data_IF_703677041840
#
_entry.id   IF_703677041840
#
_cell.length_a   1.000
_cell.length_b   1.000
_cell.length_c   1.000
_cell.angle_alpha   90.00
_cell.angle_beta   90.00
_cell.angle_gamma   90.00
#
_symmetry.space_group_name_H-M   'P 1'
#
loop_
_entity.id
_entity.type
_entity.pdbx_description
1 polymer ?
#
# COMPACT_ATOMS: atom_id res chain seq x y z
N UNK A 1 5.80 -9.10 -10.24
CA UNK A 1 6.71 -8.40 -10.32
C UNK A 1 6.78 -6.98 -10.51
N UNK A 2 7.31 -6.05 -9.97
CA UNK A 2 7.02 -4.58 -10.64
C UNK A 2 8.07 -3.76 -10.90
N UNK A 3 9.43 -4.48 -10.99
CA UNK A 3 10.67 -4.36 -11.74
C UNK A 3 10.36 -4.33 -13.03
N UNK A 4 11.09 -3.38 -13.83
CA UNK A 4 10.70 -4.00 -15.74
C UNK A 4 11.90 -3.15 -15.71
N UNK A 5 12.64 -3.52 -17.14
CA UNK A 5 13.82 -2.77 -17.75
C UNK A 5 13.59 -1.25 -18.09
N UNK A 6 12.30 -1.16 -18.00
CA UNK A 6 12.02 0.43 -18.49
C UNK A 6 11.76 1.27 -17.14
N UNK A 7 11.81 1.22 -15.71
CA UNK A 7 11.79 1.76 -14.55
C UNK A 7 13.20 2.07 -14.01
N UNK A 8 13.23 2.88 -13.94
CA UNK A 8 14.34 3.96 -13.50
C UNK A 8 14.27 3.96 -11.78
N UNK A 9 13.15 3.46 -10.95
CA UNK A 9 13.18 3.59 -10.12
C UNK A 9 11.91 2.38 -9.68
N UNK A 10 11.93 1.87 -8.16
CA UNK A 10 11.42 1.27 -7.43
C UNK A 10 11.03 1.54 -6.18
N UNK A 11 10.16 1.57 -5.75
CA UNK A 11 9.40 2.61 -4.24
C UNK A 11 8.70 1.22 -3.92
N UNK A 12 9.39 0.80 -2.02
CA UNK A 12 8.62 0.00 -1.73
C UNK A 12 7.47 0.72 -0.45
N UNK A 13 6.60 0.58 0.59
CA UNK A 13 6.33 1.29 1.55
C UNK A 13 5.54 0.18 2.10
N UNK A 14 6.16 -0.49 2.89
CA UNK A 14 5.22 -1.77 4.25
C UNK A 14 4.74 -0.25 5.09
N UNK A 15 3.70 -0.72 5.98
CA UNK A 15 2.96 -0.23 7.12
C UNK A 15 2.98 -1.34 8.31
N UNK A 16 3.90 -0.80 9.23
CA UNK A 16 4.16 -2.15 10.49
C UNK A 16 3.21 -1.56 11.22
N UNK A 17 2.62 -2.94 11.83
CA UNK A 17 2.27 -2.54 13.61
C UNK A 17 3.03 -2.30 14.65
N UNK A 18 2.98 -0.71 15.07
CA UNK A 18 3.71 -0.29 16.16
C UNK A 18 3.10 -1.10 17.55
N UNK A 19 4.08 -0.83 18.08
CA UNK A 19 4.44 -1.32 19.87
C UNK A 19 3.09 -0.56 20.76
N UNK A 20 2.35 0.48 20.26
CA UNK A 20 1.57 1.84 21.25
C UNK A 20 1.06 2.08 19.92
N UNK A 21 -0.17 3.19 20.65
CA UNK A 21 -1.58 3.85 20.61
C UNK A 21 -1.89 4.45 21.28
N UNK A 22 -1.78 6.01 21.24
CA UNK A 22 -2.65 6.75 21.90
C UNK A 22 -2.03 6.24 23.59
N UNK A 23 -0.89 6.48 24.15
CA UNK A 23 0.13 6.14 25.18
C UNK A 23 -0.64 4.59 25.74
N UNK A 24 -0.76 3.84 24.82
CA UNK A 24 -1.55 2.32 25.48
C UNK A 24 -0.64 1.16 24.33
N UNK A 25 0.04 0.37 25.46
CA UNK A 25 0.66 -0.86 24.78
C UNK A 25 -0.08 -1.56 23.33
N UNK A 26 0.48 -1.83 22.39
CA UNK A 26 -0.17 -2.55 21.62
C UNK A 26 0.71 -3.73 21.07
N UNK A 27 -0.06 -4.88 21.05
CA UNK A 27 0.41 -6.14 20.54
C UNK A 27 0.40 -6.77 19.05
N UNK A 28 -0.60 -6.40 18.92
CA UNK A 28 -1.39 -6.69 17.48
C UNK A 28 -2.27 -5.58 17.23
N UNK A 29 -2.77 -5.50 15.61
CA UNK A 29 -3.75 -5.61 15.34
C UNK A 29 -4.63 -6.45 14.32
N UNK A 30 -5.99 -6.06 14.17
CA UNK A 30 -6.87 -6.93 13.36
C UNK A 30 -7.18 -6.63 12.45
N UNK A 31 -7.25 -6.64 11.50
CA UNK A 31 -7.97 -6.03 10.09
C UNK A 31 -9.11 -7.24 9.50
N UNK A 32 -10.21 -6.45 9.31
CA UNK A 32 -11.18 -6.88 8.81
C UNK A 32 -12.25 -6.64 7.78
N UNK A 33 -12.40 -7.16 6.47
CA UNK A 33 -13.16 -6.38 5.55
C UNK A 33 -14.27 -7.27 4.58
N UNK A 34 -15.30 -6.53 3.97
CA UNK A 34 -15.15 -7.36 2.75
C UNK A 34 -15.08 -7.56 1.46
N UNK A 35 -14.23 -9.17 1.63
CA UNK A 35 -12.78 -8.88 0.58
C UNK A 35 -13.40 -8.74 -0.80
N UNK A 36 -14.59 -9.12 -1.49
CA UNK A 36 -15.19 -8.76 -2.79
C UNK A 36 -14.89 -7.09 -3.04
N UNK A 37 -15.60 -6.52 -2.04
CA UNK A 37 -15.01 -5.12 -2.13
C UNK A 37 -14.35 -4.19 -2.14
N UNK A 38 -13.30 -4.92 -1.17
CA UNK A 38 -11.89 -4.47 -0.48
C UNK A 38 -11.15 -4.81 -2.10
N UNK A 39 -10.85 -5.56 -2.65
CA UNK A 39 -10.39 -6.14 -3.85
C UNK A 39 -10.85 -4.81 -5.03
N UNK A 40 -11.66 -4.70 -5.41
CA UNK A 40 -12.37 -3.70 -6.28
C UNK A 40 -11.76 -2.74 -6.09
N UNK A 41 -12.07 -1.90 -4.82
CA UNK A 41 -11.73 -0.75 -4.25
C UNK A 41 -10.11 -0.53 -4.54
N UNK A 42 -9.06 -1.38 -4.36
CA UNK A 42 -7.87 -1.82 -4.52
C UNK A 42 -7.41 -1.66 -5.84
N UNK A 43 -8.55 -1.71 -6.92
CA UNK A 43 -7.97 -2.70 -7.78
C UNK A 43 -8.14 -0.94 -8.99
N UNK A 44 -9.41 -0.41 -8.71
CA UNK A 44 -9.51 0.91 -8.72
C UNK A 44 -8.84 1.97 -8.41
N UNK A 45 -8.00 1.84 -7.41
CA UNK A 45 -7.51 2.85 -6.76
C UNK A 45 -5.72 2.57 -7.67
N UNK A 46 -5.77 1.47 -7.89
CA UNK A 46 -4.12 1.15 -8.96
C UNK A 46 -4.21 1.84 -10.05
N UNK A 47 -5.70 1.18 -10.77
CA UNK A 47 -5.95 1.54 -12.17
C UNK A 47 -5.57 3.41 -12.17
N UNK A 48 -6.21 4.13 -11.07
CA UNK A 48 -6.06 5.79 -11.50
C UNK A 48 -5.21 5.99 -11.29
N UNK A 49 -4.07 5.40 -10.12
CA UNK A 49 -2.78 5.93 -10.08
C UNK A 49 -1.94 5.42 -10.84
N UNK A 50 -2.16 4.70 -11.65
CA UNK A 50 -1.41 3.96 -13.06
C UNK A 50 -1.52 5.10 -13.85
N UNK A 51 -1.92 5.58 -14.52
CA UNK A 51 -2.60 6.46 -15.24
C UNK A 51 -2.07 8.05 -14.98
N UNK A 52 -2.56 8.40 -13.50
CA UNK A 52 -2.34 9.39 -13.42
C UNK A 52 -0.76 9.74 -13.04
N UNK A 53 -0.04 9.06 -13.07
CA UNK A 53 1.32 9.05 -13.12
C UNK A 53 2.19 8.49 -13.49
N UNK A 54 1.89 7.78 -14.83
CA UNK A 54 2.13 7.20 -15.70
C UNK A 54 3.43 5.82 -15.10
N UNK A 55 2.96 5.30 -14.08
CA UNK A 55 3.55 4.43 -13.25
C UNK A 55 3.98 2.95 -14.64
N UNK A 56 5.15 2.06 -14.04
CA UNK A 56 5.22 0.75 -15.25
C UNK A 56 4.86 0.01 -14.48
N UNK A 57 4.36 0.07 -12.70
CA UNK A 57 3.90 -0.99 -12.64
C UNK A 57 3.49 -0.81 -10.75
N UNK A 58 2.44 -1.17 -10.29
CA UNK A 58 1.61 -0.75 -8.78
C UNK A 58 1.24 -1.98 -8.60
N UNK A 59 1.73 -2.57 -6.85
CA UNK A 59 1.27 -3.58 -6.70
C UNK A 59 0.72 -3.16 -4.94
N UNK A 60 -0.29 -3.38 -4.70
CA UNK A 60 -0.66 -3.21 -3.11
C UNK A 60 -1.32 -4.78 -2.60
N UNK A 61 -0.96 -4.98 -1.58
CA UNK A 61 -1.14 -5.72 -0.79
C UNK A 61 -1.62 -5.45 0.53
N UNK A 62 -2.69 -5.93 1.12
CA UNK A 62 -3.34 -5.35 2.86
C UNK A 62 -3.92 -6.98 3.06
N UNK A 63 -3.09 -7.58 4.39
CA UNK A 63 -3.00 -8.56 4.94
C UNK A 63 -4.36 -8.38 6.16
N UNK A 64 -5.10 -9.21 6.16
CA UNK A 64 -6.65 -9.44 6.72
C UNK A 64 -6.25 -10.22 7.97
N UNK A 65 -6.87 -9.71 9.29
CA UNK A 65 -6.88 -10.72 10.25
C UNK A 65 -5.95 -10.62 11.59
N UNK A 66 -5.19 -11.13 11.91
CA UNK A 66 -4.29 -10.99 12.96
C UNK A 66 -2.64 -10.52 12.13
N UNK A 67 -2.15 -9.53 12.85
CA UNK A 67 -0.80 -8.38 12.25
C UNK A 67 -0.02 -8.05 14.03
N UNK A 68 0.91 -9.04 14.11
CA UNK A 68 1.59 -8.46 15.20
C UNK A 68 2.24 -7.22 15.18
N UNK A 69 3.07 -7.05 16.57
CA UNK A 69 3.67 -6.05 16.28
C UNK A 69 4.92 -6.15 15.67
N UNK A 70 5.75 -5.63 14.68
CA UNK A 70 7.21 -5.79 14.22
C UNK A 70 5.84 -6.20 12.71
N UNK A 71 5.11 -7.15 12.33
CA UNK A 71 5.03 -7.32 10.85
C UNK A 71 3.80 -6.45 10.14
N UNK A 72 3.97 -5.94 8.80
CA UNK A 72 3.60 -5.50 8.17
C UNK A 72 1.69 -5.84 7.45
N UNK A 73 1.10 -4.83 7.89
CA UNK A 73 -0.57 -5.24 7.59
C UNK A 73 -0.27 -4.66 6.11
N UNK A 74 0.16 -3.75 5.60
CA UNK A 74 0.06 -3.37 4.09
C UNK A 74 1.60 -3.36 3.48
N UNK A 75 1.47 -3.55 2.26
CA UNK A 75 2.28 -2.89 1.27
C UNK A 75 2.25 -2.80 0.06
N UNK A 76 2.96 -1.38 -0.14
CA UNK A 76 2.49 -0.90 -1.87
C UNK A 76 3.59 -0.59 -2.51
N UNK A 77 4.33 -0.73 -3.55
CA UNK A 77 5.11 -1.29 -3.87
C UNK A 77 4.69 -0.54 -5.72
N UNK A 78 5.53 0.18 -5.96
CA UNK A 78 5.48 0.89 -6.92
C UNK A 78 6.84 1.38 -8.22
N UNK A 79 6.62 0.86 -9.88
CA UNK A 79 8.09 1.27 -10.12
C UNK A 79 7.42 2.09 -11.22
N UNK A 80 8.34 3.17 -11.82
CA UNK A 80 8.27 4.55 -12.39
C UNK A 80 9.69 4.71 -13.54
N UNK A 81 9.40 5.27 -14.44
CA UNK A 81 10.88 5.87 -14.93
C UNK A 81 12.01 6.48 -14.67
N UNK A 82 11.47 7.73 -13.58
CA UNK A 82 11.84 8.10 -11.99
C UNK A 82 11.17 8.15 -11.16
N UNK A 83 12.15 8.31 -10.29
CA UNK A 83 11.83 8.64 -8.27
C UNK A 83 10.56 9.10 -8.12
N UNK A 84 10.46 10.67 -8.81
CA UNK A 84 9.84 11.26 -8.69
C UNK A 84 8.27 11.43 -8.88
N UNK A 85 7.64 10.69 -9.46
CA UNK A 85 6.58 10.07 -9.75
C UNK A 85 6.20 8.55 -8.85
N UNK A 86 6.91 7.79 -8.75
CA UNK A 86 6.67 6.46 -7.51
C UNK A 86 7.00 6.91 -6.31
N UNK A 87 7.34 8.04 -6.03
CA UNK A 87 7.86 7.96 -4.89
C UNK A 87 6.09 8.93 -4.68
N UNK A 88 4.96 10.13 -5.38
CA UNK A 88 3.97 10.56 -5.09
C UNK A 88 3.02 9.88 -5.13
N UNK A 89 3.20 8.57 -6.46
CA UNK A 89 2.00 7.42 -6.29
C UNK A 89 2.13 6.64 -5.28
N UNK A 90 3.15 6.22 -4.90
CA UNK A 90 3.10 5.53 -3.29
C UNK A 90 2.61 6.02 -2.27
N UNK A 91 2.73 7.46 -1.74
CA UNK A 91 2.07 8.04 -0.72
C UNK A 91 0.69 8.13 -1.11
N UNK A 92 0.03 8.61 -2.10
CA UNK A 92 -1.08 8.89 -2.53
C UNK A 92 -1.87 7.71 -2.55
N UNK A 93 -1.28 6.35 -3.17
CA UNK A 93 -2.20 5.29 -2.85
C UNK A 93 -2.24 4.93 -1.50
N UNK A 94 -1.36 4.85 -0.80
CA UNK A 94 -1.19 4.59 0.98
C UNK A 94 -2.42 5.17 1.73
N UNK A 95 -2.50 6.55 1.26
CA UNK A 95 -3.76 7.62 1.90
C UNK A 95 -5.22 7.75 1.07
N UNK A 96 -5.06 6.69 -0.05
CA UNK A 96 -6.18 6.61 -0.94
C UNK A 96 -6.89 5.15 -0.12
N UNK A 97 -5.83 3.97 0.38
CA UNK A 97 -6.17 3.14 1.12
C UNK A 97 -6.69 3.15 2.32
N UNK A 98 -6.03 3.87 3.03
CA UNK A 98 -6.53 4.16 4.30
C UNK A 98 -7.92 4.67 4.09
N UNK A 99 -7.96 5.90 3.68
CA UNK A 99 -9.21 6.44 3.55
C UNK A 99 -10.43 5.41 3.05
N UNK A 100 -10.53 4.48 2.09
CA UNK A 100 -10.96 3.71 1.61
C UNK A 100 -11.61 2.32 2.28
N UNK A 101 -10.22 1.66 2.79
CA UNK A 101 -10.43 0.51 3.38
C UNK A 101 -10.39 0.12 4.75
N UNK A 102 -9.88 1.21 5.66
CA UNK A 102 -9.96 1.38 6.92
C UNK A 102 -11.26 2.06 7.52
#
# INVERSE_FOLDING_TARGET
>A
LISSPSAGANVLFLGTTRDSFDERPVTQLSYTTYPPLALKTLQRIAAEAVQKHGLIGLCIAHRLGVVPVGESSIAVAVSAAHRGPAWRAGEEVLELCKERLE
#
